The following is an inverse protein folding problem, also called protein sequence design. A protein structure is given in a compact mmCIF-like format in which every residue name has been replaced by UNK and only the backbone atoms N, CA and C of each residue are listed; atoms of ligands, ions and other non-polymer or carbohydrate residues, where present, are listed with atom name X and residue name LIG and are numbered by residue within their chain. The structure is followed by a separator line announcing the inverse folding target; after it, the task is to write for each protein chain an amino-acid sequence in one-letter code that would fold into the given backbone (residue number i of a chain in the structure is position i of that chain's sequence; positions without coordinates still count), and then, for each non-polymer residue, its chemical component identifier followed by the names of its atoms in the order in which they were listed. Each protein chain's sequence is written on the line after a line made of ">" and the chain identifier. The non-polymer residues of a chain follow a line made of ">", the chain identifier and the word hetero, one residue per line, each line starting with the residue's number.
data_IF_800178598293
#
_entry.id   IF_800178598293
#
_cell.length_a   1.000
_cell.length_b   1.000
_cell.length_c   1.000
_cell.angle_alpha   90.00
_cell.angle_beta   90.00
_cell.angle_gamma   90.00
#
_symmetry.space_group_name_H-M   'P 1'
#
loop_
_entity.id
_entity.type
_entity.pdbx_description
1 polymer ?
#
# COMPACT_ATOMS: atom_id res chain seq x y z
N UNK A 1 22.48 10.75 -44.15
CA UNK A 1 21.27 11.09 -43.32
C UNK A 1 22.14 11.44 -42.17
N UNK A 2 21.69 12.36 -41.58
CA UNK A 2 22.53 13.03 -40.47
C UNK A 2 21.53 12.75 -39.45
N UNK A 3 21.85 11.75 -38.11
CA UNK A 3 20.71 11.59 -37.42
C UNK A 3 21.36 12.05 -36.17
N UNK A 4 22.27 13.06 -36.19
CA UNK A 4 22.19 14.13 -34.89
C UNK A 4 21.38 15.03 -35.06
N UNK A 5 21.48 15.57 -36.06
CA UNK A 5 20.65 16.50 -36.61
C UNK A 5 18.92 16.37 -37.05
N UNK A 6 18.33 14.97 -37.27
CA UNK A 6 17.49 14.76 -36.37
C UNK A 6 16.84 14.62 -34.92
N UNK A 7 17.71 14.10 -34.69
CA UNK A 7 17.83 13.87 -33.18
C UNK A 7 17.49 15.50 -32.64
N UNK A 8 18.45 16.57 -32.50
CA UNK A 8 17.78 18.13 -32.49
C UNK A 8 16.82 18.69 -32.36
N UNK A 9 16.45 18.29 -34.02
CA UNK A 9 15.04 18.35 -34.86
C UNK A 9 13.72 18.37 -33.84
N UNK A 10 13.57 16.81 -33.49
CA UNK A 10 12.90 16.29 -32.62
C UNK A 10 13.20 16.05 -31.10
N UNK A 11 14.31 16.99 -30.62
CA UNK A 11 14.23 17.33 -28.92
C UNK A 11 14.73 15.93 -28.61
N UNK A 12 15.06 14.93 -28.85
CA UNK A 12 15.67 14.15 -28.14
C UNK A 12 17.04 14.65 -27.96
N UNK A 13 17.90 13.70 -26.41
CA UNK A 13 19.15 14.15 -25.98
C UNK A 13 19.85 13.42 -26.93
N UNK A 14 19.76 12.05 -27.60
CA UNK A 14 21.21 11.28 -28.03
C UNK A 14 20.23 10.57 -29.62
N UNK A 15 21.07 10.19 -30.03
CA UNK A 15 20.92 8.93 -30.99
C UNK A 15 20.95 8.03 -30.59
N UNK A 16 20.56 6.48 -30.98
CA UNK A 16 20.72 5.48 -30.45
C UNK A 16 22.01 4.64 -31.22
N UNK A 17 22.81 3.81 -30.51
CA UNK A 17 24.30 3.49 -30.63
C UNK A 17 24.19 2.36 -31.61
N UNK A 18 23.30 1.43 -31.82
CA UNK A 18 22.97 0.29 -32.95
C UNK A 18 21.67 0.49 -33.37
N UNK A 19 21.40 0.83 -34.93
CA UNK A 19 20.34 0.83 -35.32
C UNK A 19 19.34 -0.32 -35.70
N UNK A 20 20.27 -1.59 -35.95
CA UNK A 20 19.35 -2.80 -35.46
C UNK A 20 18.83 -3.06 -34.01
N UNK A 21 19.32 -2.63 -33.21
CA UNK A 21 19.20 -2.77 -31.78
C UNK A 21 18.17 -1.60 -31.72
N UNK A 22 18.28 -0.51 -32.38
CA UNK A 22 17.29 0.86 -32.29
C UNK A 22 15.79 0.35 -32.90
N UNK A 23 15.99 -0.22 -33.70
CA UNK A 23 14.76 -0.76 -34.57
C UNK A 23 14.24 -2.09 -33.94
N UNK A 24 14.83 -3.00 -33.39
CA UNK A 24 14.26 -3.92 -32.48
C UNK A 24 13.70 -4.05 -31.04
N UNK A 25 14.61 -3.16 -30.21
CA UNK A 25 14.21 -3.13 -28.85
C UNK A 25 13.16 -2.43 -28.81
N UNK A 26 12.41 -3.13 -27.54
CA UNK A 26 11.17 -2.77 -27.08
C UNK A 26 11.31 -2.88 -25.31
N UNK A 27 12.37 -2.61 -24.56
CA UNK A 27 12.88 -2.58 -23.22
C UNK A 27 11.64 -1.23 -22.62
N UNK A 28 11.44 -0.12 -23.22
CA UNK A 28 10.76 0.84 -23.16
C UNK A 28 8.97 0.69 -22.84
N UNK A 29 9.05 -0.21 -24.09
CA UNK A 29 7.78 -0.84 -23.72
C UNK A 29 7.49 -1.63 -22.71
N UNK A 30 8.19 -2.65 -22.59
CA UNK A 30 8.26 -3.43 -21.47
C UNK A 30 8.20 -2.83 -20.26
N UNK A 31 9.10 -1.57 -19.81
CA UNK A 31 9.11 -1.29 -18.52
C UNK A 31 7.82 -0.53 -18.61
N UNK A 32 7.25 0.53 -19.38
CA UNK A 32 5.52 0.77 -19.35
C UNK A 32 5.07 -0.31 -18.84
N UNK A 33 4.81 -1.71 -19.71
CA UNK A 33 3.84 -2.19 -19.23
C UNK A 33 4.17 -3.31 -17.40
N UNK A 34 5.46 -2.79 -17.35
CA UNK A 34 5.61 -3.88 -16.37
C UNK A 34 5.46 -2.38 -14.99
N UNK A 35 5.48 -0.73 -15.28
CA UNK A 35 4.79 -0.06 -14.45
C UNK A 35 3.46 -0.08 -14.33
N UNK A 36 2.89 -0.39 -15.25
CA UNK A 36 1.69 -0.40 -15.05
C UNK A 36 0.85 -1.59 -14.75
N UNK A 37 1.31 -2.86 -14.65
CA UNK A 37 1.25 -4.47 -13.82
C UNK A 37 1.29 -4.09 -12.47
N UNK A 38 2.35 -3.40 -12.16
CA UNK A 38 3.15 -2.91 -10.61
C UNK A 38 2.05 -1.72 -10.20
N UNK A 39 1.08 -1.10 -10.42
CA UNK A 39 0.39 -0.23 -10.13
C UNK A 39 -0.72 -0.79 -10.42
N UNK A 40 -1.23 -1.87 -11.13
CA UNK A 40 -2.89 -2.95 -11.18
C UNK A 40 -2.27 -3.36 -9.64
N UNK A 41 -0.96 -4.20 -8.88
CA UNK A 41 -0.63 -4.80 -7.87
C UNK A 41 -1.15 -4.43 -6.99
N UNK A 42 -0.56 -2.90 -6.82
CA UNK A 42 -0.63 -2.05 -5.63
C UNK A 42 -2.40 -1.87 -5.28
N UNK A 43 -2.90 -1.14 -6.46
CA UNK A 43 -4.29 -1.12 -6.50
C UNK A 43 -5.62 -2.20 -5.87
N UNK A 44 -4.99 -3.24 -6.32
CA UNK A 44 -5.86 -4.39 -6.20
C UNK A 44 -5.36 -4.83 -4.80
N UNK A 45 -4.33 -4.64 -4.04
CA UNK A 45 -4.34 -5.08 -2.30
C UNK A 45 -5.09 -3.97 -1.78
N UNK A 46 -4.94 -2.88 -2.48
CA UNK A 46 -6.20 -1.87 -1.71
C UNK A 46 -7.03 -1.62 -1.92
N UNK A 47 -7.82 -2.20 -2.49
CA UNK A 47 -8.95 -2.68 -3.33
C UNK A 47 -9.42 -4.19 -2.55
N UNK A 48 -8.85 -5.26 -2.30
CA UNK A 48 -9.13 -6.13 -1.11
C UNK A 48 -9.31 -5.69 0.24
N UNK A 49 -8.19 -5.25 0.81
CA UNK A 49 -8.45 -4.22 2.34
C UNK A 49 -9.93 -3.02 2.45
N UNK A 50 -10.47 -2.81 0.95
CA UNK A 50 -11.60 -1.55 1.68
C UNK A 50 -12.86 -2.83 1.03
N UNK A 51 -12.97 -3.60 0.27
CA UNK A 51 -13.94 -5.01 0.82
C UNK A 51 -13.77 -5.64 1.72
N UNK A 52 -12.82 -6.34 1.99
CA UNK A 52 -12.71 -6.49 3.61
C UNK A 52 -13.64 -5.67 5.02
N UNK A 53 -13.04 -4.58 4.45
CA UNK A 53 -13.52 -3.35 5.65
C UNK A 53 -15.11 -2.96 5.38
N UNK A 54 -15.23 -2.92 4.05
CA UNK A 54 -16.46 -2.20 3.96
C UNK A 54 -17.95 -3.56 3.87
N UNK A 55 -17.52 -4.87 4.24
CA UNK A 55 -18.10 -6.46 5.05
C UNK A 55 -19.23 -5.09 6.17
N UNK A 56 -20.54 -5.57 6.11
CA UNK A 56 -21.48 -5.77 7.73
C UNK A 56 -20.37 -6.47 8.61
N UNK A 57 -20.08 -7.14 8.52
CA UNK A 57 -19.10 -7.62 9.23
C UNK A 57 -18.42 -6.65 10.02
N UNK A 58 -17.28 -6.29 9.10
CA UNK A 58 -16.07 -5.39 10.00
C UNK A 58 -16.87 -3.92 9.93
N UNK A 59 -17.57 -3.50 8.93
CA UNK A 59 -18.36 -2.08 8.38
C UNK A 59 -17.37 -0.66 8.91
N UNK A 60 -15.87 -0.89 8.91
CA UNK A 60 -14.75 -0.07 9.05
C UNK A 60 -14.83 1.35 8.18
N UNK A 61 -15.39 0.78 6.98
CA UNK A 61 -15.58 1.56 5.75
C UNK A 61 -16.66 1.92 5.02
N UNK A 62 -17.23 3.06 4.80
CA UNK A 62 -18.30 3.11 3.78
C UNK A 62 -17.80 3.96 2.64
N UNK A 63 -18.46 3.39 1.60
CA UNK A 63 -18.69 3.99 0.45
C UNK A 63 -19.21 4.90 -0.14
N UNK A 64 -19.23 6.02 -0.85
CA UNK A 64 -20.34 6.82 -1.69
C UNK A 64 -21.21 6.64 -2.21
N UNK A 65 -22.36 6.49 -2.25
CA UNK A 65 -23.41 5.91 -3.17
C UNK A 65 -22.84 6.24 -4.58
N UNK A 66 -22.25 7.58 -5.26
CA UNK A 66 -21.62 7.67 -6.98
C UNK A 66 -20.12 6.35 -6.68
N UNK A 67 -19.89 5.66 -5.93
CA UNK A 67 -19.03 4.61 -6.03
C UNK A 67 -19.28 3.41 -5.59
N UNK A 68 -20.69 3.34 -5.24
CA UNK A 68 -21.29 1.98 -4.83
C UNK A 68 -22.32 1.72 -5.76
N UNK A 69 -22.64 0.50 -5.64
CA UNK A 69 -23.98 -0.04 -6.63
C UNK A 69 -24.85 -0.83 -5.62
N UNK A 70 -26.27 -0.48 -5.76
CA UNK A 70 -27.33 -1.09 -5.28
C UNK A 70 -27.53 -2.70 -6.06
N UNK A 71 -27.80 -3.66 -5.55
CA UNK A 71 -28.94 -4.19 -5.79
C UNK A 71 -30.28 -3.78 -6.08
N UNK A 72 -30.73 -4.50 -7.76
CA UNK A 72 -31.86 -4.21 -8.10
C UNK A 72 -33.45 -4.83 -7.08
N UNK A 73 -32.81 -5.85 -6.50
CA UNK A 73 -33.81 -6.68 -5.38
C UNK A 73 -33.26 -6.48 -4.32
N UNK A 74 -32.51 -5.98 -3.90
CA UNK A 74 -32.35 -5.62 -2.24
C UNK A 74 -31.50 -4.19 -2.26
N UNK A 75 -32.83 -2.97 -1.68
CA UNK A 75 -32.41 -1.61 -1.89
C UNK A 75 -31.21 -1.09 -0.78
N UNK A 76 -31.41 -2.20 0.16
CA UNK A 76 -30.27 -1.96 1.24
C UNK A 76 -28.83 -2.54 1.20
N UNK A 77 -28.80 -3.27 0.21
CA UNK A 77 -27.14 -4.02 -0.67
C UNK A 77 -26.38 -2.80 -1.40
N UNK A 78 -25.26 -2.36 -1.01
CA UNK A 78 -24.42 -1.32 -1.55
C UNK A 78 -23.48 -2.38 -1.88
N UNK A 79 -22.61 -2.82 -3.01
CA UNK A 79 -21.37 -3.47 -3.21
C UNK A 79 -20.78 -2.60 -3.48
N UNK A 80 -18.75 -3.03 -3.34
CA UNK A 80 -17.96 -2.32 -3.46
C UNK A 80 -17.25 -2.64 -4.85
N UNK A 81 -18.55 -2.01 -6.13
CA UNK A 81 -17.69 -2.68 -7.19
C UNK A 81 -16.75 -1.72 -7.86
N UNK A 82 -15.99 -0.98 -7.19
CA UNK A 82 -15.30 0.17 -8.13
C UNK A 82 -14.09 -1.05 -7.61
N UNK A 83 -13.75 -1.21 -6.18
CA UNK A 83 -12.88 -2.31 -5.84
C UNK A 83 -12.89 -3.48 -6.38
N UNK A 84 -13.92 -3.83 -6.22
CA UNK A 84 -13.82 -5.06 -7.13
C UNK A 84 -13.52 -5.40 -8.84
N UNK A 85 -14.07 -4.38 -9.41
CA UNK A 85 -13.31 -4.58 -10.73
C UNK A 85 -12.21 -3.92 -10.93
N UNK A 86 -11.57 -3.16 -10.12
CA UNK A 86 -10.08 -2.89 -9.85
C UNK A 86 -9.27 -3.94 -9.50
N UNK A 87 -9.28 -4.61 -8.22
CA UNK A 87 -8.72 -6.21 -8.32
C UNK A 87 -8.90 -7.04 -9.59
N UNK A 88 -9.75 -6.65 -10.34
CA UNK A 88 -9.97 -7.90 -11.73
C UNK A 88 -9.57 -7.22 -12.66
N UNK A 89 -9.16 -6.13 -12.88
CA UNK A 89 -8.55 -5.24 -13.89
C UNK A 89 -7.31 -5.46 -13.81
N UNK A 90 -6.62 -5.89 -12.76
CA UNK A 90 -5.27 -5.97 -12.11
C UNK A 90 -4.75 -7.52 -12.90
N UNK A 91 -4.95 -8.42 -13.18
CA UNK A 91 -5.16 -9.43 -13.59
C UNK A 91 -4.96 -9.57 -15.34
N UNK A 92 -6.00 -8.51 -15.73
CA UNK A 92 -5.88 -7.94 -17.26
C UNK A 92 -4.34 -7.07 -17.07
N UNK A 93 -3.64 -6.11 -17.13
CA UNK A 93 -2.57 -5.43 -16.82
C UNK A 93 -1.45 -6.63 -16.57
N UNK A 94 -1.46 -7.33 -15.78
CA UNK A 94 -0.11 -9.02 -15.82
C UNK A 94 -0.27 -9.51 -16.93
N UNK A 95 -1.59 -9.70 -17.48
CA UNK A 95 -1.86 -10.50 -18.73
C UNK A 95 -0.91 -9.86 -19.70
N UNK A 96 -1.35 -8.58 -20.21
CA UNK A 96 -0.68 -7.76 -21.11
C UNK A 96 0.61 -7.93 -20.81
N UNK A 97 1.18 -7.52 -19.78
CA UNK A 97 2.88 -7.84 -19.61
C UNK A 97 3.37 -9.13 -19.96
N UNK A 98 2.54 -9.94 -19.35
CA UNK A 98 2.67 -11.50 -19.98
C UNK A 98 3.40 -11.83 -21.31
N UNK A 99 2.27 -11.15 -21.86
CA UNK A 99 1.67 -11.61 -23.34
C UNK A 99 3.02 -10.88 -24.09
N UNK A 100 3.34 -10.10 -23.75
CA UNK A 100 4.34 -8.84 -24.67
C UNK A 100 5.69 -9.83 -24.38
N UNK A 101 6.14 -10.51 -22.75
CA UNK A 101 7.14 -10.44 -22.27
C UNK A 101 7.32 -11.94 -23.60
N UNK A 102 5.93 -12.36 -23.65
CA UNK A 102 6.65 -14.05 -24.18
C UNK A 102 6.40 -13.60 -26.02
N UNK A 103 6.01 -12.88 -26.24
CA UNK A 103 6.46 -12.40 -27.58
C UNK A 103 7.65 -12.13 -28.32
N UNK A 104 8.60 -11.38 -27.06
CA UNK A 104 9.95 -10.83 -27.10
C UNK A 104 10.71 -11.77 -27.28
N UNK A 105 10.50 -13.16 -25.99
CA UNK A 105 11.50 -13.80 -25.69
C UNK A 105 12.33 -14.80 -26.95
N UNK A 106 11.64 -14.76 -27.76
CA UNK A 106 12.08 -16.39 -28.41
C UNK A 106 12.48 -15.27 -30.28
N UNK A 107 12.41 -14.33 -30.21
CA UNK A 107 13.34 -13.19 -31.25
C UNK A 107 14.18 -12.98 -31.96
N UNK A 108 14.56 -12.61 -33.21
CA UNK A 108 15.80 -12.46 -33.40
C UNK A 108 16.24 -10.99 -32.72
N UNK A 109 17.85 -10.95 -32.75
CA UNK A 109 18.36 -9.23 -32.32
C UNK A 109 17.97 -8.69 -33.77
N UNK A 110 16.99 -8.71 -34.53
CA UNK A 110 16.84 -7.92 -35.51
C UNK A 110 15.45 -7.44 -35.43
N UNK A 111 14.39 -6.71 -36.04
CA UNK A 111 13.33 -6.59 -36.49
C UNK A 111 12.49 -7.56 -36.78
N UNK A 112 11.32 -8.00 -35.99
CA UNK A 112 10.63 -9.21 -37.17
C UNK A 112 8.98 -8.51 -36.98
N UNK A 113 8.03 -9.00 -37.57
CA UNK A 113 6.92 -8.77 -37.45
C UNK A 113 6.06 -8.72 -36.49
N UNK A 114 6.46 -9.85 -35.58
CA UNK A 114 5.95 -10.20 -33.85
C UNK A 114 5.87 -8.72 -33.52
N UNK A 115 7.01 -7.91 -33.63
CA UNK A 115 7.28 -6.72 -32.93
C UNK A 115 5.53 -5.82 -33.26
N UNK A 116 5.01 -6.03 -33.56
CA UNK A 116 3.77 -5.32 -33.89
C UNK A 116 3.08 -5.30 -32.64
N UNK A 117 2.92 -6.61 -32.45
CA UNK A 117 1.47 -7.05 -30.91
C UNK A 117 2.28 -6.47 -29.55
N UNK A 118 3.40 -5.64 -29.85
CA UNK A 118 3.29 -4.34 -28.54
C UNK A 118 2.52 -3.60 -28.59
N UNK A 119 1.99 -3.53 -29.35
CA UNK A 119 0.57 -2.00 -29.65
C UNK A 119 -0.71 -2.99 -29.03
N UNK A 120 -0.95 -3.52 -28.64
CA UNK A 120 -1.88 -4.50 -28.43
C UNK A 120 -1.97 -4.26 -26.94
N UNK A 121 -1.36 -5.23 -26.09
CA UNK A 121 -0.65 -4.92 -25.10
C UNK A 121 -0.52 -3.65 -24.27
N UNK A 122 -0.07 -2.62 -25.23
CA UNK A 122 0.05 -1.34 -24.23
C UNK A 122 -0.99 -0.50 -24.73
N UNK A 123 -1.85 -0.45 -25.68
CA UNK A 123 -2.99 0.19 -26.07
C UNK A 123 -3.71 -0.50 -24.85
N UNK A 124 -4.25 -1.55 -24.52
CA UNK A 124 -5.12 -1.84 -23.63
C UNK A 124 -4.84 -1.83 -22.37
N UNK A 125 -3.63 -1.87 -21.89
CA UNK A 125 -2.96 -1.16 -20.18
C UNK A 125 -3.73 0.36 -20.72
N UNK A 126 -3.19 1.03 -21.37
CA UNK A 126 -3.43 2.61 -21.04
C UNK A 126 -5.23 2.64 -21.51
N UNK A 127 -5.67 2.44 -22.09
CA UNK A 127 -7.56 2.29 -21.62
C UNK A 127 -8.08 1.78 -20.17
N UNK A 128 -7.29 0.75 -20.00
CA UNK A 128 -7.62 0.32 -18.67
C UNK A 128 -7.46 1.04 -17.48
N UNK A 129 -6.25 1.25 -17.97
CA UNK A 129 -5.38 2.77 -16.45
C UNK A 129 -6.37 4.35 -16.61
N UNK A 130 -6.69 4.66 -17.99
CA UNK A 130 -7.34 5.86 -17.91
C UNK A 130 -9.00 5.71 -17.58
N UNK A 131 -9.60 4.65 -17.22
CA UNK A 131 -10.82 4.34 -16.74
C UNK A 131 -10.94 3.89 -15.66
N UNK A 132 -9.68 2.89 -14.58
CA UNK A 132 -9.35 2.44 -13.24
C UNK A 132 -9.40 3.82 -12.66
N UNK A 133 -8.35 4.29 -12.98
CA UNK A 133 -7.44 5.19 -11.65
C UNK A 133 -8.08 6.46 -11.35
N UNK A 134 -8.99 7.44 -12.59
CA UNK A 134 -10.34 8.16 -11.84
C UNK A 134 -11.35 7.66 -10.94
N UNK A 135 -11.66 6.88 -11.33
CA UNK A 135 -12.64 5.66 -10.76
C UNK A 135 -12.32 5.47 -9.33
N UNK A 136 -11.18 4.87 -9.19
CA UNK A 136 -10.66 4.39 -7.61
C UNK A 136 -10.29 5.41 -6.89
N UNK A 137 -9.31 6.75 -7.69
CA UNK A 137 -8.90 7.86 -6.76
C UNK A 137 -10.50 8.36 -6.19
N UNK A 138 -11.47 8.79 -7.17
CA UNK A 138 -12.94 9.32 -6.87
C UNK A 138 -13.11 8.37 -5.22
N UNK A 139 -13.29 7.03 -5.52
CA UNK A 139 -13.72 6.23 -4.76
C UNK A 139 -12.89 6.16 -3.26
N UNK A 140 -11.84 6.73 -3.51
CA UNK A 140 -10.77 6.32 -2.50
C UNK A 140 -11.17 8.30 -1.67
N UNK A 141 -11.19 9.24 -2.68
CA UNK A 141 -11.31 10.55 -1.74
C UNK A 141 -12.23 10.36 -1.31
N UNK A 142 -13.74 9.85 -1.54
CA UNK A 142 -15.01 10.64 -0.93
C UNK A 142 -15.25 9.07 0.34
N UNK A 143 -14.32 7.91 0.33
CA UNK A 143 -15.04 6.87 1.20
C UNK A 143 -14.30 7.37 2.56
N UNK A 144 -15.68 6.71 3.64
CA UNK A 144 -15.61 7.50 5.32
C UNK A 144 -15.15 5.95 5.94
N UNK A 145 -13.88 6.41 6.86
CA UNK A 145 -13.76 5.04 7.86
C UNK A 145 -14.71 5.89 9.28
N UNK A 146 -14.87 4.47 9.61
CA UNK A 146 -15.80 4.57 10.91
C UNK A 146 -15.05 4.54 12.16
N UNK A 147 -14.13 5.61 12.63
CA UNK A 147 -13.26 5.45 13.53
C UNK A 147 -13.87 4.92 14.88
N UNK A 148 -14.85 5.05 15.71
CA UNK A 148 -15.49 4.90 16.54
C UNK A 148 -15.02 3.09 16.78
N UNK A 149 -15.19 2.65 15.68
CA UNK A 149 -15.63 1.02 15.55
C UNK A 149 -14.26 0.85 15.36
N UNK A 150 -13.18 1.43 14.42
CA UNK A 150 -11.73 1.07 14.28
C UNK A 150 -11.35 0.83 15.86
N UNK A 151 -11.19 1.61 16.04
CA UNK A 151 -10.73 2.10 17.69
C UNK A 151 -11.10 0.80 18.76
N UNK A 152 -12.64 0.85 18.85
CA UNK A 152 -13.09 -0.29 19.35
C UNK A 152 -12.83 -1.57 19.16
N UNK A 153 -12.52 -1.75 18.06
CA UNK A 153 -12.43 -3.27 17.38
C UNK A 153 -10.73 -3.74 17.53
N UNK A 154 -9.72 -2.75 17.11
CA UNK A 154 -8.31 -2.72 16.73
C UNK A 154 -7.63 -3.41 18.07
N UNK A 155 -8.07 -3.51 19.62
CA UNK A 155 -7.22 -3.89 20.97
C UNK A 155 -7.81 -5.68 21.20
N UNK A 156 -8.99 -6.08 20.59
CA UNK A 156 -9.82 -7.34 20.95
C UNK A 156 -8.78 -8.24 20.41
N UNK A 157 -9.42 -9.12 21.06
CA UNK A 157 -8.70 -10.80 20.63
C UNK A 157 -7.61 -10.51 21.41
N UNK A 158 -6.60 -10.05 22.14
CA UNK A 158 -5.30 -9.91 22.92
C UNK A 158 -4.53 -9.01 22.16
N UNK A 159 -4.78 -8.82 20.88
CA UNK A 159 -3.89 -7.59 20.04
C UNK A 159 -3.19 -7.52 20.90
N UNK A 160 -3.09 -6.64 21.69
CA UNK A 160 -2.57 -5.92 22.99
C UNK A 160 -1.08 -6.03 23.82
N UNK A 161 -1.14 -8.15 23.62
CA UNK A 161 -0.59 -8.56 24.11
C UNK A 161 1.42 -8.57 23.94
N UNK A 162 1.60 -7.84 22.62
CA UNK A 162 2.88 -8.07 22.30
C UNK A 162 3.19 -6.17 22.82
N UNK A 163 2.57 -5.60 22.97
CA UNK A 163 2.75 -4.11 23.55
C UNK A 163 3.00 -4.18 24.75
N UNK A 164 2.28 -5.21 26.15
CA UNK A 164 2.61 -5.38 27.09
C UNK A 164 4.52 -5.91 27.25
N UNK A 165 4.86 -6.97 26.34
CA UNK A 165 6.17 -7.66 26.02
C UNK A 165 7.24 -6.12 25.96
N UNK A 166 6.75 -5.29 25.11
CA UNK A 166 7.35 -4.16 24.06
C UNK A 166 7.69 -3.62 25.88
N UNK A 167 6.62 -3.18 26.32
CA UNK A 167 6.53 -2.20 27.28
C UNK A 167 7.30 -2.53 28.64
N UNK A 168 7.54 -3.75 28.90
CA UNK A 168 8.20 -4.57 29.49
C UNK A 168 9.97 -4.59 29.24
N UNK A 169 9.78 -4.84 28.32
CA UNK A 169 11.71 -4.26 27.81
C UNK A 169 12.37 -3.24 27.93
N UNK A 170 11.26 -2.24 27.57
CA UNK A 170 11.78 -0.63 27.79
C UNK A 170 11.89 -0.36 28.98
N UNK A 171 11.34 -1.27 29.85
CA UNK A 171 11.39 -0.81 30.90
C UNK A 171 12.47 -1.78 31.80
N UNK A 172 13.53 -2.47 30.85
CA UNK A 172 14.85 -3.22 31.50
C UNK A 172 14.32 -4.66 31.58
N UNK A 173 13.19 -5.16 31.52
CA UNK A 173 13.22 -6.65 31.53
C UNK A 173 13.54 -7.38 30.05
N UNK A 174 14.54 -8.63 30.07
CA UNK A 174 14.45 -9.33 29.34
C UNK A 174 13.88 -9.70 28.20
N UNK A 175 13.86 -9.73 26.95
CA UNK A 175 12.90 -9.97 26.01
C UNK A 175 12.14 -11.15 26.43
N UNK A 176 13.01 -12.37 26.64
CA UNK A 176 12.40 -13.70 27.16
C UNK A 176 11.63 -13.72 28.20
N UNK A 177 11.97 -12.90 29.35
CA UNK A 177 10.92 -13.07 30.47
C UNK A 177 9.67 -11.73 30.08
N UNK A 178 10.35 -10.51 29.32
CA UNK A 178 8.77 -9.93 28.69
C UNK A 178 7.28 -10.69 28.25
N UNK A 179 8.39 -11.27 27.15
CA UNK A 179 7.32 -12.86 26.52
C UNK A 179 6.33 -13.43 27.41
N UNK A 180 7.07 -14.25 28.27
CA UNK A 180 6.86 -15.01 29.54
C UNK A 180 5.44 -14.22 30.07
N UNK A 181 6.00 -13.09 31.03
CA UNK A 181 5.38 -12.38 31.68
C UNK A 181 3.64 -11.72 31.04
N UNK A 182 4.02 -11.72 29.15
CA UNK A 182 2.73 -11.09 28.53
C UNK A 182 1.95 -12.26 29.02
N UNK A 183 2.45 -12.94 27.95
CA UNK A 183 1.99 -14.83 27.86
C UNK A 183 0.70 -15.04 29.37
N UNK A 184 1.91 -14.48 30.43
CA UNK A 184 0.70 -14.81 31.60
C UNK A 184 -0.28 -13.73 31.69
N UNK A 185 -0.57 -12.56 31.56
CA UNK A 185 -1.39 -12.00 31.46
C UNK A 185 -2.65 -11.94 30.53
N UNK A 186 -2.15 -12.12 29.29
CA UNK A 186 -3.06 -13.12 28.32
C UNK A 186 -3.90 -15.07 29.04
N UNK A 187 -3.57 -15.18 29.85
CA UNK A 187 -3.94 -16.51 29.99
C UNK A 187 -4.41 -16.17 31.31
N UNK A 188 -4.00 -15.18 32.26
CA UNK A 188 -5.21 -14.69 33.57
C UNK A 188 -6.06 -14.11 32.60
N UNK A 189 -6.51 -13.38 31.85
CA UNK A 189 -7.36 -12.38 30.74
C UNK A 189 -8.54 -13.31 30.38
N UNK A 190 -7.74 -14.35 29.14
CA UNK A 190 -8.75 -15.57 29.28
C UNK A 190 -9.31 -16.47 29.79
N UNK A 191 -8.56 -16.77 31.16
CA UNK A 191 -9.59 -17.80 31.81
C UNK A 191 -10.44 -16.79 32.73
N UNK A 192 -10.31 -15.73 32.81
CA UNK A 192 -11.91 -14.78 33.41
C UNK A 192 -12.34 -14.30 32.33
N UNK A 193 -12.65 -14.46 31.31
CA UNK A 193 -13.50 -13.84 29.94
C UNK A 193 -13.12 -12.17 29.77
N UNK A 194 -11.99 -11.89 30.43
CA UNK A 194 -11.95 -10.38 29.58
C UNK A 194 -10.68 -10.35 28.74
N UNK A 195 -10.52 -8.72 28.55
CA UNK A 195 -9.68 -8.68 27.46
C UNK A 195 -8.06 -8.07 28.22
N UNK A 196 -7.10 -7.99 28.13
CA UNK A 196 -5.82 -6.94 28.58
C UNK A 196 -5.87 -5.87 29.37
N UNK A 197 -7.05 -5.09 28.85
CA UNK A 197 -7.52 -4.00 29.44
C UNK A 197 -8.04 -4.00 30.89
N UNK A 198 -8.71 -5.00 30.98
CA UNK A 198 -9.61 -5.04 31.98
C UNK A 198 -8.77 -5.49 33.34
N UNK A 199 -7.93 -6.32 33.27
CA UNK A 199 -7.21 -6.72 34.20
C UNK A 199 -6.75 -5.82 35.44
N UNK A 200 -7.05 -5.75 36.51
CA UNK A 200 -6.39 -4.91 37.37
C UNK A 200 -5.07 -4.64 37.33
N UNK A 201 -4.89 -3.04 38.08
CA UNK A 201 -3.60 -2.76 38.60
C UNK A 201 -2.26 -4.06 39.52
N UNK A 202 -3.38 -4.92 40.24
CA UNK A 202 -2.98 -5.29 41.37
C UNK A 202 -2.04 -7.18 40.87
N UNK A 203 -3.12 -7.05 39.39
CA UNK A 203 -2.81 -8.63 38.59
C UNK A 203 -1.46 -8.23 37.94
N UNK A 204 -1.43 -6.82 37.33
CA UNK A 204 0.08 -6.54 36.93
C UNK A 204 1.10 -6.64 37.82
N UNK A 205 0.67 -5.85 38.75
CA UNK A 205 1.63 -5.91 39.94
C UNK A 205 2.04 -7.30 40.33
N UNK A 206 1.30 -8.29 40.84
CA UNK A 206 1.56 -9.84 40.88
C UNK A 206 2.19 -10.46 39.75
N UNK A 207 1.73 -10.48 38.36
CA UNK A 207 2.28 -10.99 37.53
C UNK A 207 3.56 -10.56 37.35
N UNK A 208 4.15 -9.44 37.38
CA UNK A 208 5.47 -8.83 37.29
C UNK A 208 6.70 -8.79 38.10
N UNK A 209 5.89 -9.20 39.24
CA UNK A 209 6.95 -8.62 40.41
C UNK A 209 8.22 -9.25 41.33
N UNK A 210 7.97 -10.61 40.10
CA UNK A 210 10.02 -10.87 39.90
C UNK A 210 10.84 -9.90 39.16
N UNK A 211 10.35 -8.89 38.33
CA UNK A 211 11.34 -8.21 37.47
C UNK A 211 10.78 -6.54 37.50
N UNK A 212 9.69 -6.24 37.86
CA UNK A 212 9.04 -4.44 38.24
C UNK A 212 9.40 -4.47 39.66
N UNK A 213 9.55 -3.26 40.18
CA UNK A 213 9.35 -2.71 41.71
C UNK A 213 7.35 -2.52 41.13
N UNK A 214 6.56 -2.76 42.33
CA UNK A 214 5.26 -2.69 42.56
C UNK A 214 4.61 -1.67 41.57
N UNK A 215 5.26 0.09 42.11
CA UNK A 215 4.88 1.34 41.90
C UNK A 215 4.83 1.34 40.34
N UNK A 216 5.77 0.49 39.29
CA UNK A 216 5.87 0.77 38.05
C UNK A 216 4.98 -0.33 37.43
N UNK A 217 4.33 -1.26 37.67
CA UNK A 217 3.64 -2.25 37.06
C UNK A 217 1.82 -1.89 36.67
N UNK A 218 1.86 -0.65 37.45
CA UNK A 218 0.58 -0.06 36.40
C UNK A 218 0.74 1.05 34.95
N UNK A 219 1.85 1.23 35.47
CA UNK A 219 2.64 2.11 34.00
C UNK A 219 2.12 1.17 32.91
N UNK A 220 1.85 0.12 32.41
CA UNK A 220 2.07 -1.04 31.50
C UNK A 220 0.28 -0.24 30.89
N UNK A 221 -0.61 0.28 31.28
CA UNK A 221 -1.74 0.65 31.27
C UNK A 221 -1.65 1.65 29.72
N UNK A 222 -0.57 2.28 29.94
CA UNK A 222 -0.42 3.50 28.97
C UNK A 222 -0.35 2.78 27.36
N UNK A 223 -0.15 1.55 27.25
CA UNK A 223 0.08 0.31 25.73
C UNK A 223 -1.22 0.15 25.91
N UNK A 224 -2.14 -0.22 26.35
CA UNK A 224 -3.02 -1.17 26.44
C UNK A 224 -4.68 -0.22 26.24
N UNK A 225 -4.41 0.50 25.35
CA UNK A 225 -5.40 0.69 24.04
C UNK A 225 -5.18 0.80 22.81
N UNK A 226 -6.22 1.10 21.97
CA UNK A 226 -5.40 1.42 20.38
C UNK A 226 -4.92 2.44 20.08
N UNK A 227 -4.82 3.63 21.02
CA UNK A 227 -3.85 4.98 20.71
C UNK A 227 -2.93 4.77 21.70
N UNK A 228 -2.48 4.02 23.22
CA UNK A 228 -1.34 3.59 23.06
C UNK A 228 -0.52 2.99 22.82
N UNK A 229 -1.14 1.59 22.04
CA UNK A 229 -0.72 0.40 21.16
C UNK A 229 0.48 1.28 20.48
N UNK A 230 -0.34 1.93 19.03
CA UNK A 230 0.44 3.06 17.97
C UNK A 230 0.77 3.80 18.26
N UNK A 231 1.14 4.76 19.38
CA UNK A 231 1.81 6.08 19.69
C UNK A 231 3.10 5.24 20.54
N UNK A 232 3.27 4.08 20.89
CA UNK A 232 4.24 3.31 21.43
C UNK A 232 5.44 2.77 20.24
N UNK A 233 5.42 2.98 19.05
CA UNK A 233 5.81 2.57 17.68
C UNK A 233 6.22 3.77 16.98
N UNK A 234 7.13 4.20 17.67
CA UNK A 234 7.52 5.81 17.64
C UNK A 234 9.25 5.79 16.49
N UNK A 235 9.29 5.14 16.59
CA UNK A 235 10.56 4.65 15.71
C UNK A 235 10.65 5.23 14.31
N UNK A 236 11.91 4.81 13.50
CA UNK A 236 11.72 5.90 12.32
C UNK A 236 11.11 5.03 11.07
N UNK A 237 10.09 5.47 10.22
CA UNK A 237 8.66 4.49 9.73
C UNK A 237 8.06 3.67 10.00
N UNK A 238 8.06 3.62 12.05
CA UNK A 238 6.55 3.29 12.47
C UNK A 238 5.26 3.88 12.19
N UNK A 239 4.31 3.54 12.93
CA UNK A 239 3.11 3.93 12.67
C UNK A 239 2.73 4.57 14.02
N UNK A 240 3.27 5.11 14.82
CA UNK A 240 2.90 6.21 15.76
C UNK A 240 2.57 8.18 14.85
N UNK A 241 1.41 8.24 15.28
CA UNK A 241 0.53 8.74 15.00
C UNK A 241 2.20 10.47 14.62
N UNK A 242 3.03 11.10 15.08
CA UNK A 242 3.99 11.39 15.01
C UNK A 242 4.70 11.24 13.50
N UNK A 243 4.78 9.73 13.22
CA UNK A 243 5.68 9.33 12.61
C UNK A 243 4.84 8.83 10.96
N UNK A 244 3.33 8.96 11.25
CA UNK A 244 2.55 8.71 10.15
C UNK A 244 2.58 10.51 9.26
N UNK A 245 2.02 11.14 9.93
CA UNK A 245 2.14 12.64 9.69
C UNK A 245 3.80 13.15 8.73
N UNK A 246 4.89 12.53 9.32
CA UNK A 246 5.88 12.66 8.67
C UNK A 246 5.91 11.69 7.17
N UNK A 247 5.50 10.72 7.25
CA UNK A 247 5.35 9.97 6.16
C UNK A 247 4.86 10.68 5.10
N UNK A 248 3.40 11.43 5.61
CA UNK A 248 2.32 12.07 4.84
C UNK A 248 2.69 13.12 4.06
N UNK A 249 3.87 13.39 4.92
CA UNK A 249 4.59 15.28 4.62
C UNK A 249 5.20 14.88 3.09
N UNK A 250 6.17 13.72 3.79
CA UNK A 250 7.13 13.59 2.77
C UNK A 250 6.65 13.04 1.18
N UNK A 251 5.49 12.05 1.54
CA UNK A 251 5.14 11.48 -0.06
C UNK A 251 4.22 12.86 0.00
N UNK A 252 3.51 13.56 0.12
CA UNK A 252 2.96 15.06 -0.66
C UNK A 252 4.36 15.70 -1.40
N UNK A 253 4.89 16.01 -0.74
CA UNK A 253 6.06 16.50 -1.24
C UNK A 253 6.80 15.83 -2.90
N UNK A 254 6.64 14.21 -2.42
CA UNK A 254 7.04 13.18 -3.36
C UNK A 254 6.04 13.83 -4.78
N UNK A 255 4.84 13.97 -4.34
CA UNK A 255 3.71 14.27 -5.60
C UNK A 255 3.84 15.53 -6.20
N UNK A 256 4.24 16.58 -5.18
CA UNK A 256 4.44 17.94 -6.03
C UNK A 256 5.75 18.03 -7.20
N UNK A 257 6.75 17.06 -6.36
CA UNK A 257 7.88 17.35 -7.10
C UNK A 257 7.57 15.90 -8.74
N UNK A 258 6.51 15.19 -8.52
CA UNK A 258 6.13 14.35 -9.74
C UNK A 258 5.61 15.28 -10.35
N UNK A 259 4.41 16.45 -9.97
CA UNK A 259 3.73 16.82 -11.04
C UNK A 259 4.65 17.94 -11.87
N UNK A 260 5.82 18.13 -11.21
CA UNK A 260 6.80 19.20 -12.15
C UNK A 260 7.44 18.11 -13.54
N UNK A 261 7.12 17.28 -13.30
CA UNK A 261 7.24 16.56 -14.19
C UNK A 261 6.60 17.19 -15.51
N UNK A 262 7.62 17.25 -16.61
CA UNK A 262 6.43 18.06 -18.37
C UNK A 262 5.68 16.72 -18.55
N UNK A 263 4.44 17.53 -18.79
CA UNK A 263 3.93 15.66 -19.46
C UNK A 263 3.88 16.18 -20.90
N UNK A 264 4.22 16.93 -21.57
CA UNK A 264 5.52 17.13 -22.83
C UNK A 264 6.02 17.92 -22.65
N UNK A 265 7.75 17.47 -23.05
CA UNK A 265 8.09 19.16 -23.45
C UNK A 265 8.05 19.61 -24.97
N UNK A 266 6.87 19.99 -24.97
CA UNK A 266 6.76 20.73 -26.49
C UNK A 266 7.31 22.13 -26.93
N UNK A 267 8.74 22.33 -25.99
CA UNK A 267 9.53 23.29 -26.20
C UNK A 267 10.58 22.91 -26.39
N UNK A 268 11.16 21.20 -26.34
CA UNK A 268 12.03 20.79 -26.90
C UNK A 268 13.64 20.54 -25.91
N UNK A 269 13.20 21.17 -24.77
CA UNK A 269 14.12 21.16 -23.64
C UNK A 269 14.29 19.73 -22.69
N UNK A 270 15.85 19.09 -23.23
CA UNK A 270 15.93 17.68 -22.97
C UNK A 270 15.61 17.24 -20.84
N UNK A 271 14.62 16.38 -20.70
CA UNK A 271 14.29 15.78 -20.01
C UNK A 271 16.00 15.49 -18.67
N UNK A 272 16.21 16.32 -17.71
CA UNK A 272 17.34 15.96 -16.72
C UNK A 272 16.37 15.05 -15.71
N UNK A 273 16.73 13.77 -16.07
CA UNK A 273 16.58 12.59 -14.46
C UNK A 273 17.25 13.21 -13.58
N UNK A 274 16.24 13.41 -12.37
CA UNK A 274 17.07 13.81 -11.11
C UNK A 274 17.91 12.77 -10.82
N UNK A 275 19.21 12.79 -10.54
CA UNK A 275 20.36 12.37 -9.71
C UNK A 275 20.28 10.71 -9.78
N UNK A 276 20.96 10.03 -11.33
CA UNK A 276 21.23 8.70 -10.38
C UNK A 276 21.82 8.75 -9.43
N UNK A 277 21.67 7.18 -8.91
CA UNK A 277 22.43 6.69 -7.15
C UNK A 277 23.40 6.12 -7.87
#
# INVERSE_FOLDING_TARGET
>A
LDPEAVARELGFSRVTDNSIDGTAARDLVAEFAFVAAMTGVDISRLSEEIIIWNTQEFAFVKLDDGYSTGSSIMPQKKNPDIAELARGKSGRLIGDLTGLLATLKGLPTAYARDLQEDKEAVFDQVDTLEVLLPAFTGMVRTMRFDADRLEAEAPTGFALATDIAEWLVKNGVPFRHAHELSGACVKLAEGRGQELWDLTDEDFIETFAAFLPAGKAPGVREVLSSHGSVDSRNGKGGTAYGRVREQIADAKASVEELKLFPASTSDGSAYKAPGTF
#
